data_IF_685144015414
#
_entry.id   IF_685144015414
#
_cell.length_a   1.000
_cell.length_b   1.000
_cell.length_c   1.000
_cell.angle_alpha   90.00
_cell.angle_beta   90.00
_cell.angle_gamma   90.00
#
_symmetry.space_group_name_H-M   'P 1'
#
loop_
_entity.id
_entity.type
_entity.pdbx_description
1 polymer ?
#
# COMPACT_ATOMS: atom_id res chain seq x y z
N UNK A 1 29.45 -18.13 -34.05
CA UNK A 1 28.96 -17.13 -32.69
C UNK A 1 27.68 -17.46 -32.12
N UNK A 2 27.44 -18.09 -31.61
CA UNK A 2 26.15 -18.48 -30.73
C UNK A 2 25.57 -17.32 -30.23
N UNK A 3 25.04 -16.06 -31.03
CA UNK A 3 24.55 -14.70 -30.33
C UNK A 3 23.23 -15.55 -29.24
N UNK A 4 23.63 -14.86 -28.24
CA UNK A 4 23.14 -15.22 -27.07
C UNK A 4 21.79 -14.08 -26.71
N UNK A 5 20.43 -14.49 -26.95
CA UNK A 5 19.67 -13.28 -27.00
C UNK A 5 19.42 -12.35 -26.03
N UNK A 6 19.68 -11.70 -25.93
CA UNK A 6 19.49 -10.16 -24.87
C UNK A 6 17.85 -10.14 -25.35
N UNK A 7 17.23 -10.30 -24.31
CA UNK A 7 15.76 -10.32 -23.58
C UNK A 7 15.99 -8.75 -23.32
N UNK A 8 15.98 -7.87 -23.79
CA UNK A 8 15.70 -6.35 -23.53
C UNK A 8 13.78 -6.62 -23.08
N UNK A 9 14.15 -5.99 -21.68
CA UNK A 9 12.77 -6.14 -21.18
C UNK A 9 12.40 -7.15 -20.20
N UNK A 10 13.85 -8.22 -19.28
CA UNK A 10 13.51 -8.73 -18.32
C UNK A 10 13.05 -8.08 -16.98
N UNK A 11 12.61 -9.27 -16.44
CA UNK A 11 12.42 -8.84 -15.20
C UNK A 11 14.10 -9.05 -14.21
N UNK A 12 13.92 -7.46 -13.33
CA UNK A 12 15.13 -7.87 -12.55
C UNK A 12 15.30 -8.78 -11.91
N UNK A 13 16.22 -9.54 -11.12
CA UNK A 13 17.00 -10.80 -10.31
C UNK A 13 16.41 -10.08 -9.30
N UNK A 14 15.63 -10.89 -8.42
CA UNK A 14 14.94 -10.94 -7.20
C UNK A 14 13.05 -11.73 -6.99
N UNK A 15 12.77 -11.14 -5.82
CA UNK A 15 11.56 -11.83 -5.50
C UNK A 15 10.36 -10.62 -4.98
N UNK A 16 11.46 -9.20 -5.66
CA UNK A 16 10.43 -8.38 -4.79
C UNK A 16 10.48 -7.10 -6.33
N UNK A 17 10.96 -7.64 -7.23
CA UNK A 17 11.02 -6.99 -8.86
C UNK A 17 9.65 -7.02 -9.34
N UNK A 18 8.27 -7.32 -8.71
CA UNK A 18 6.97 -7.57 -9.43
C UNK A 18 6.32 -7.78 -8.54
N UNK A 19 4.54 -6.60 -8.74
CA UNK A 19 3.88 -6.96 -8.18
C UNK A 19 2.28 -7.00 -8.83
N UNK A 20 1.32 -7.32 -8.47
CA UNK A 20 0.23 -6.71 -8.72
C UNK A 20 -0.61 -6.37 -8.26
N UNK A 21 -1.32 -5.47 -8.83
CA UNK A 21 -2.05 -3.86 -8.29
C UNK A 21 -3.56 -4.05 -9.14
N UNK A 22 -4.75 -3.18 -8.95
CA UNK A 22 -5.98 -3.07 -9.24
C UNK A 22 -6.26 -1.65 -9.01
N UNK A 23 -6.85 -1.17 -10.07
CA UNK A 23 -7.33 0.28 -10.43
C UNK A 23 -8.77 -0.19 -10.67
N UNK A 24 -9.78 0.29 -9.98
CA UNK A 24 -11.29 0.17 -10.07
C UNK A 24 -11.85 -1.49 -10.20
N UNK A 25 -11.12 -2.43 -9.60
CA UNK A 25 -11.16 -3.67 -9.85
C UNK A 25 -10.26 -4.10 -11.51
N UNK A 26 -9.88 -3.42 -11.88
CA UNK A 26 -9.31 -3.86 -13.19
C UNK A 26 -7.71 -4.10 -12.86
N UNK A 27 -7.06 -5.49 -12.86
CA UNK A 27 -5.58 -6.19 -12.31
C UNK A 27 -5.17 -5.98 -13.26
N UNK A 28 -3.42 -5.20 -13.08
CA UNK A 28 -2.65 -5.06 -14.13
C UNK A 28 -1.41 -5.58 -12.71
N UNK A 29 0.07 -5.96 -13.82
CA UNK A 29 0.80 -5.86 -13.67
C UNK A 29 2.36 -5.48 -13.97
N UNK A 30 2.69 -5.23 -12.23
CA UNK A 30 3.98 -3.74 -12.33
C UNK A 30 5.29 -4.90 -12.53
N UNK A 31 5.99 -4.82 -12.79
CA UNK A 31 7.82 -5.24 -12.90
C UNK A 31 8.61 -4.08 -13.24
N UNK A 32 9.79 -4.26 -12.76
CA UNK A 32 11.20 -3.67 -12.45
C UNK A 32 11.90 -4.50 -13.81
N UNK A 33 12.44 -3.54 -14.63
CA UNK A 33 13.01 -3.99 -15.96
C UNK A 33 14.69 -3.05 -15.75
N UNK A 34 15.66 -3.59 -15.26
CA UNK A 34 16.48 -2.51 -14.92
C UNK A 34 16.61 -1.64 -14.01
N UNK A 35 16.25 -0.31 -14.69
CA UNK A 35 15.82 0.91 -14.33
C UNK A 35 14.50 1.36 -14.52
N UNK A 36 13.43 0.61 -15.31
CA UNK A 36 12.75 0.75 -16.19
C UNK A 36 11.23 0.30 -15.34
N UNK A 37 10.10 1.16 -14.72
CA UNK A 37 8.99 0.58 -14.23
C UNK A 37 8.28 0.04 -15.73
N UNK A 38 7.85 -1.44 -15.80
CA UNK A 38 6.54 -1.82 -16.87
C UNK A 38 5.76 -2.53 -16.13
N UNK A 39 4.36 -2.18 -16.94
CA UNK A 39 3.50 -1.76 -16.37
C UNK A 39 1.86 -2.61 -17.50
N UNK A 40 2.25 -3.88 -17.10
CA UNK A 40 1.11 -4.57 -18.45
C UNK A 40 -0.18 -4.87 -17.75
N UNK A 41 -1.31 -4.83 -18.62
CA UNK A 41 -2.50 -5.40 -18.44
C UNK A 41 -2.98 -6.94 -18.37
N UNK A 42 -3.43 -7.11 -17.59
CA UNK A 42 -4.20 -8.54 -17.35
C UNK A 42 -3.92 -9.57 -18.95
N UNK A 43 -3.90 -9.04 -19.46
CA UNK A 43 -3.48 -9.21 -21.23
C UNK A 43 -2.38 -9.55 -21.67
N UNK A 44 -1.21 -9.19 -20.25
CA UNK A 44 0.23 -9.06 -20.92
C UNK A 44 0.57 -7.83 -21.80
N UNK A 45 -0.26 -6.76 -22.58
CA UNK A 45 -0.60 -5.76 -23.43
C UNK A 45 0.52 -4.58 -22.39
N UNK A 46 1.19 -4.69 -23.45
CA UNK A 46 2.07 -2.90 -22.56
C UNK A 46 1.00 -1.84 -22.77
N UNK A 47 0.87 -1.49 -21.00
CA UNK A 47 -0.34 0.07 -20.61
C UNK A 47 1.20 1.01 -20.51
N UNK A 48 2.07 0.78 -20.20
CA UNK A 48 2.87 1.97 -19.82
C UNK A 48 4.72 1.67 -19.52
N UNK A 49 5.73 2.02 -20.16
CA UNK A 49 6.58 2.30 -19.54
C UNK A 49 7.35 3.35 -18.83
N UNK A 50 7.19 3.59 -17.63
CA UNK A 50 7.83 4.71 -16.72
C UNK A 50 9.62 4.82 -17.10
N UNK A 51 10.30 5.44 -18.01
CA UNK A 51 11.58 5.38 -17.88
C UNK A 51 12.61 5.35 -16.69
N UNK A 52 13.76 4.88 -16.27
CA UNK A 52 14.56 5.25 -14.80
C UNK A 52 15.82 6.43 -15.03
N UNK A 53 15.46 6.93 -16.74
CA UNK A 53 16.54 7.89 -16.95
C UNK A 53 16.42 9.49 -16.08
N UNK A 54 15.24 9.37 -15.69
CA UNK A 54 15.27 10.75 -14.69
C UNK A 54 15.64 10.20 -13.38
N UNK A 55 15.87 8.85 -13.13
CA UNK A 55 16.69 8.53 -11.74
C UNK A 55 17.69 8.17 -11.93
N UNK A 56 19.03 8.73 -13.06
CA UNK A 56 20.14 8.54 -12.76
C UNK A 56 20.58 7.23 -13.35
N UNK A 57 19.44 6.15 -14.10
CA UNK A 57 19.64 4.97 -14.69
C UNK A 57 19.57 4.19 -13.58
N UNK A 58 19.68 4.29 -12.22
CA UNK A 58 19.65 3.69 -10.79
C UNK A 58 18.56 2.00 -11.48
N UNK A 59 19.23 1.09 -10.83
CA UNK A 59 18.58 0.24 -10.90
C UNK A 59 17.54 0.15 -10.17
N UNK A 60 16.01 -0.79 -10.44
CA UNK A 60 15.16 -0.38 -9.00
C UNK A 60 15.51 -1.80 -7.91
N UNK A 61 15.45 -1.52 -7.22
CA UNK A 61 15.51 -2.83 -5.95
C UNK A 61 14.32 -3.31 -5.66
N UNK A 62 13.55 -2.69 -5.56
CA UNK A 62 11.93 -3.03 -5.42
C UNK A 62 10.70 -2.39 -5.94
N UNK A 63 9.86 -3.05 -6.11
CA UNK A 63 8.77 -2.68 -6.24
C UNK A 63 7.25 -2.96 -5.84
N UNK A 64 6.07 -2.55 -5.49
CA UNK A 64 4.97 -2.61 -4.67
C UNK A 64 3.81 -2.16 -5.50
N UNK A 65 2.69 -2.69 -5.53
CA UNK A 65 1.40 -1.68 -5.62
C UNK A 65 0.35 -1.76 -4.85
N UNK A 66 -0.20 -0.64 -4.56
CA UNK A 66 -1.50 -0.88 -3.97
C UNK A 66 -2.83 -1.74 -4.52
N UNK A 67 -3.52 -2.46 -3.89
CA UNK A 67 -4.48 -3.31 -4.58
C UNK A 67 -5.80 -2.92 -5.07
N UNK A 68 -6.23 -1.32 -4.13
CA UNK A 68 -7.23 -0.77 -4.67
C UNK A 68 -7.83 0.14 -5.20
N UNK A 69 -6.22 1.17 -5.00
CA UNK A 69 -6.18 2.61 -5.59
C UNK A 69 -4.97 2.16 -6.48
N UNK A 70 -4.24 1.25 -6.89
CA UNK A 70 -3.44 0.86 -8.20
C UNK A 70 -2.19 1.81 -7.75
N UNK A 71 -1.82 2.35 -6.96
CA UNK A 71 -0.40 3.00 -6.10
C UNK A 71 0.80 2.39 -6.75
N UNK A 72 1.72 2.78 -7.54
CA UNK A 72 2.97 2.23 -7.26
C UNK A 72 4.23 2.46 -6.77
N UNK A 73 5.09 1.99 -5.64
CA UNK A 73 6.36 2.40 -5.23
C UNK A 73 7.56 1.91 -6.17
N UNK A 74 8.34 2.02 -6.36
CA UNK A 74 9.58 1.73 -6.54
C UNK A 74 10.55 2.53 -5.70
N UNK A 75 11.53 1.19 -5.18
CA UNK A 75 12.78 2.06 -5.05
C UNK A 75 13.76 1.78 -5.64
N UNK A 76 14.51 2.87 -6.22
CA UNK A 76 16.00 3.43 -6.85
C UNK A 76 16.97 3.38 -5.60
N UNK A 77 17.39 2.64 -4.91
CA UNK A 77 18.69 2.35 -3.86
C UNK A 77 17.78 2.68 -2.25
N UNK A 78 18.57 3.72 -2.19
CA UNK A 78 17.93 4.97 -1.28
C UNK A 78 16.12 5.48 -1.10
N UNK A 79 16.70 5.98 -2.48
CA UNK A 79 15.34 6.44 -3.34
C UNK A 79 14.31 6.35 -3.53
N UNK A 80 12.63 6.12 -2.78
CA UNK A 80 11.40 5.66 -2.86
C UNK A 80 10.47 6.93 -3.24
N UNK A 81 10.01 6.15 -4.64
CA UNK A 81 9.64 7.12 -5.58
C UNK A 81 7.68 6.40 -5.58
N UNK A 82 7.21 7.11 -5.55
CA UNK A 82 5.21 6.96 -6.06
C UNK A 82 4.78 7.35 -7.19
N UNK A 83 3.71 6.45 -7.44
CA UNK A 83 3.42 6.68 -8.48
C UNK A 83 2.18 6.27 -8.63
N UNK A 84 1.12 7.44 -9.19
CA UNK A 84 -0.33 7.19 -9.26
C UNK A 84 -1.05 6.74 -10.50
N UNK A 85 -2.21 6.21 -10.54
CA UNK A 85 -2.42 5.93 -11.80
C UNK A 85 -3.75 7.49 -12.33
N UNK A 86 -3.06 8.06 -13.22
CA UNK A 86 -4.45 9.33 -13.58
C UNK A 86 -5.16 8.90 -14.89
N UNK A 87 -6.46 8.67 -15.03
CA UNK A 87 -7.34 8.59 -16.11
C UNK A 87 -6.75 9.31 -17.11
N UNK A 88 -7.06 8.45 -18.64
CA UNK A 88 -6.71 9.23 -19.54
C UNK A 88 -8.03 9.64 -20.32
N UNK A 89 -8.28 10.43 -20.96
CA UNK A 89 -9.07 11.08 -21.66
C UNK A 89 -10.22 10.28 -22.75
N UNK A 90 -9.14 9.09 -23.50
CA UNK A 90 -10.16 8.46 -24.28
C UNK A 90 -9.88 6.54 -23.68
N UNK A 91 -10.53 6.08 -23.67
CA UNK A 91 -11.16 4.77 -23.31
C UNK A 91 -11.06 3.81 -24.82
N UNK A 92 -9.96 3.55 -24.94
CA UNK A 92 -10.41 2.44 -26.33
C UNK A 92 -9.26 1.43 -26.22
N UNK A 93 -8.67 1.37 -25.07
CA UNK A 93 -8.18 0.01 -24.95
C UNK A 93 -8.79 -1.40 -24.80
N UNK A 94 -8.51 -2.80 -25.40
CA UNK A 94 -9.45 -3.49 -25.27
C UNK A 94 -9.06 -4.36 -23.48
N UNK A 95 -8.44 -3.97 -23.06
CA UNK A 95 -7.88 -4.48 -21.67
C UNK A 95 -8.44 -3.49 -20.51
N UNK A 96 -9.24 -2.32 -20.72
CA UNK A 96 -9.75 -1.01 -19.96
C UNK A 96 -9.26 -0.81 -18.96
N UNK A 97 -7.99 -0.57 -19.05
CA UNK A 97 -6.96 0.15 -18.26
C UNK A 97 -6.35 1.51 -18.89
N UNK A 98 -7.61 1.99 -19.28
CA UNK A 98 -7.28 3.69 -20.01
C UNK A 98 -6.57 4.06 -18.25
N UNK A 99 -5.65 4.08 -18.09
CA UNK A 99 -4.74 5.12 -16.76
C UNK A 99 -3.51 5.19 -17.60
N UNK A 100 -2.95 6.39 -17.00
CA UNK A 100 -1.28 6.21 -16.72
C UNK A 100 -0.74 6.83 -15.51
N UNK A 101 0.06 5.98 -15.29
CA UNK A 101 0.72 6.04 -13.66
C UNK A 101 1.78 7.06 -13.87
N UNK A 102 1.49 8.43 -13.06
CA UNK A 102 2.69 9.17 -12.94
C UNK A 102 2.92 9.71 -11.55
N UNK A 103 4.49 10.30 -11.10
CA UNK A 103 5.08 10.15 -10.40
C UNK A 103 4.60 11.06 -9.48
N UNK A 104 3.65 11.00 -8.22
CA UNK A 104 3.33 11.89 -7.54
C UNK A 104 4.03 12.55 -6.12
N UNK A 105 4.76 11.96 -5.65
CA UNK A 105 5.96 11.81 -4.93
C UNK A 105 7.10 11.25 -4.70
N UNK A 106 8.18 11.54 -3.81
CA UNK A 106 9.50 11.16 -3.74
C UNK A 106 9.66 11.37 -2.45
N UNK A 107 11.11 10.56 -1.62
CA UNK A 107 11.69 10.70 -0.75
C UNK A 107 13.31 10.10 -1.07
N UNK A 108 14.13 10.42 -0.35
CA UNK A 108 15.36 9.92 0.57
C UNK A 108 14.98 8.94 1.54
N UNK A 109 16.00 7.96 1.79
CA UNK A 109 15.95 7.47 3.22
C UNK A 109 17.35 7.21 3.43
N UNK A 110 17.82 7.12 4.69
CA UNK A 110 19.48 6.80 5.03
C UNK A 110 20.07 5.62 5.02
N UNK A 111 18.98 4.10 4.30
CA UNK A 111 19.72 3.19 4.19
C UNK A 111 18.93 3.02 2.62
N UNK A 112 19.68 1.96 1.91
CA UNK A 112 18.95 1.26 0.85
C UNK A 112 17.66 0.69 1.08
N UNK A 113 16.74 0.48 0.16
CA UNK A 113 15.51 0.26 -0.13
C UNK A 113 15.40 -1.57 -0.30
N UNK A 114 15.29 -2.12 0.46
CA UNK A 114 15.15 -3.70 -0.20
C UNK A 114 14.04 -4.70 0.39
N UNK A 115 13.06 -3.97 1.07
CA UNK A 115 11.19 -4.07 0.14
C UNK A 115 10.73 -2.80 0.67
N UNK A 116 9.49 -3.16 0.02
CA UNK A 116 8.22 -2.15 -0.16
C UNK A 116 7.14 -3.02 0.11
N UNK A 117 6.30 -2.52 0.82
CA UNK A 117 4.99 -3.13 1.33
C UNK A 117 3.90 -2.13 1.44
N UNK A 118 2.95 -2.30 0.29
CA UNK A 118 1.47 -0.75 0.47
C UNK A 118 0.53 -1.90 1.54
N UNK A 119 -0.19 -1.10 1.48
CA UNK A 119 -1.63 -1.55 2.47
C UNK A 119 -2.46 -1.44 1.28
N UNK A 120 -3.66 -2.19 1.28
CA UNK A 120 -5.02 -2.78 0.04
C UNK A 120 -5.05 -1.34 -0.34
N UNK A 121 -5.94 -0.04 0.74
CA UNK A 121 -5.78 1.02 0.21
C UNK A 121 -4.80 2.38 -0.40
N UNK A 122 -3.18 1.80 -0.63
CA UNK A 122 -2.93 2.45 -1.07
C UNK A 122 -2.34 4.06 -0.09
N UNK A 123 -2.88 3.64 1.26
CA UNK A 123 -2.54 4.75 2.52
C UNK A 123 -1.19 4.94 3.04
N UNK A 124 -0.82 3.67 3.39
CA UNK A 124 0.32 3.77 3.90
C UNK A 124 1.93 2.54 3.48
N UNK A 125 2.63 2.41 3.32
CA UNK A 125 3.93 2.20 2.68
C UNK A 125 4.68 1.98 3.95
N UNK A 126 4.99 0.60 3.96
CA UNK A 126 6.42 0.14 4.90
C UNK A 126 7.93 -0.04 3.51
N UNK A 127 8.47 0.81 4.21
CA UNK A 127 9.87 0.36 3.77
C UNK A 127 10.87 -0.38 4.57
N UNK A 128 11.60 -1.31 4.00
CA UNK A 128 12.62 -2.06 4.74
C UNK A 128 13.74 -2.18 4.28
N UNK A 129 14.79 -1.58 4.56
CA UNK A 129 16.19 -2.07 4.58
C UNK A 129 16.95 -1.81 5.94
N UNK A 130 18.22 -1.22 6.23
CA UNK A 130 18.29 -1.43 7.50
C UNK A 130 17.55 -1.50 9.09
N UNK A 131 16.59 -0.44 8.56
CA UNK A 131 16.08 -0.06 9.64
C UNK A 131 14.10 0.12 8.53
N UNK A 132 13.01 -0.57 9.60
CA UNK A 132 11.70 -0.40 9.01
C UNK A 132 11.07 0.94 9.24
N UNK A 133 10.28 1.25 8.38
CA UNK A 133 9.99 2.57 8.20
C UNK A 133 8.59 2.48 7.96
N UNK A 134 7.18 2.95 8.21
CA UNK A 134 6.40 3.39 8.15
C UNK A 134 5.89 4.71 7.67
N UNK A 135 5.46 4.92 6.53
CA UNK A 135 5.11 5.93 5.69
C UNK A 135 3.42 6.03 6.00
N UNK A 136 2.94 7.11 5.76
CA UNK A 136 1.27 7.28 5.59
C UNK A 136 1.14 8.50 5.03
N UNK A 137 0.11 8.15 4.25
CA UNK A 137 -0.38 9.72 3.39
C UNK A 137 -1.02 10.47 4.43
N UNK A 138 -0.62 11.96 4.07
CA UNK A 138 -1.23 12.65 4.74
C UNK A 138 -2.39 13.15 4.20
N UNK A 139 -3.45 12.62 4.47
CA UNK A 139 -4.72 13.18 3.69
C UNK A 139 -5.19 14.46 4.93
N UNK A 140 -5.64 15.37 3.68
CA UNK A 140 -6.22 16.85 4.50
C UNK A 140 -8.04 16.39 5.31
N UNK A 141 -7.70 16.18 6.22
CA UNK A 141 -9.40 15.77 6.85
C UNK A 141 -9.45 17.13 6.91
N UNK A 142 -10.99 17.30 6.11
CA UNK A 142 -11.75 18.68 6.44
C UNK A 142 -11.35 18.46 8.06
N UNK A 143 -11.51 19.47 8.72
CA UNK A 143 -10.84 19.84 10.17
C UNK A 143 -12.40 19.00 11.09
N UNK A 144 -11.77 18.20 12.02
CA UNK A 144 -12.71 17.47 13.04
C UNK A 144 -12.67 18.32 13.61
N UNK A 145 -13.76 19.47 13.41
CA UNK A 145 -13.94 20.52 14.27
C UNK A 145 -15.03 20.29 15.61
N UNK A 146 -15.91 18.36 14.81
CA UNK A 146 -16.75 18.15 15.14
C UNK A 146 -16.53 16.70 16.29
N UNK A 147 -15.28 16.48 16.53
CA UNK A 147 -14.73 15.02 18.03
C UNK A 147 -13.94 15.38 19.00
N UNK A 148 -15.15 16.40 20.33
CA UNK A 148 -14.55 16.60 21.44
C UNK A 148 -15.31 15.27 22.21
N UNK A 149 -14.50 14.50 22.53
CA UNK A 149 -15.12 13.49 23.32
C UNK A 149 -14.20 12.14 23.37
N UNK A 150 -13.35 11.72 23.78
CA UNK A 150 -12.67 10.64 24.23
C UNK A 150 -11.59 9.57 22.97
N UNK A 151 -10.32 9.86 22.96
CA UNK A 151 -9.67 9.00 22.09
C UNK A 151 -8.87 8.22 23.05
N UNK A 152 -10.10 7.09 23.25
CA UNK A 152 -9.45 5.95 23.72
C UNK A 152 -8.87 5.00 23.35
N UNK A 153 -7.14 5.11 23.56
CA UNK A 153 -6.26 4.76 22.93
C UNK A 153 -6.52 3.18 22.57
N UNK A 154 -6.25 2.63 21.51
CA UNK A 154 -6.57 0.97 21.24
C UNK A 154 -5.39 0.34 22.28
N UNK A 155 -5.87 -0.71 22.95
CA UNK A 155 -5.54 -1.89 23.67
C UNK A 155 -5.31 -2.82 23.43
N UNK A 156 -4.51 -3.47 23.05
CA UNK A 156 -4.53 -5.01 22.90
C UNK A 156 -4.22 -6.09 23.75
N UNK A 157 -4.96 -6.31 24.71
CA UNK A 157 -4.79 -7.87 25.96
C UNK A 157 -4.63 -9.35 24.95
N UNK A 158 -3.48 -9.82 25.35
CA UNK A 158 -3.65 -10.67 24.62
C UNK A 158 -4.36 -12.22 25.72
N UNK A 159 -5.27 -12.76 25.33
CA UNK A 159 -5.79 -13.54 26.48
C UNK A 159 -4.85 -15.05 26.96
N UNK A 160 -4.49 -14.78 28.13
CA UNK A 160 -4.37 -15.40 28.69
C UNK A 160 -4.80 -15.79 29.78
N UNK A 161 -5.37 -17.06 30.51
CA UNK A 161 -6.19 -17.90 31.75
C UNK A 161 -7.76 -17.52 31.74
N UNK A 162 -8.12 -18.36 30.97
CA UNK A 162 -9.46 -19.01 31.54
C UNK A 162 -9.19 -19.61 32.51
N UNK A 163 -9.13 -19.87 34.14
CA UNK A 163 -9.94 -20.79 35.27
C UNK A 163 -10.47 -19.96 36.90
N UNK A 164 -11.69 -19.85 36.44
CA UNK A 164 -12.70 -20.62 37.43
C UNK A 164 -12.26 -19.85 39.12
N UNK A 165 -12.88 -19.42 40.28
CA UNK A 165 -14.55 -20.15 39.91
C UNK A 165 -15.55 -19.21 40.94
N UNK A 166 -16.88 -19.35 41.80
CA UNK A 166 -17.97 -18.72 40.90
C UNK A 166 -19.08 -17.73 42.15
N UNK A 167 -19.43 -16.82 42.03
CA UNK A 167 -20.94 -17.01 42.69
C UNK A 167 -20.73 -15.96 43.82
N UNK A 168 -21.21 -14.74 44.33
CA UNK A 168 -22.22 -14.40 45.56
C UNK A 168 -23.46 -13.73 45.25
N UNK A 169 -24.51 -14.09 45.44
CA UNK A 169 -26.03 -13.82 45.01
C UNK A 169 -26.18 -12.31 46.14
N UNK A 170 -26.89 -11.40 45.52
CA UNK A 170 -27.58 -10.34 46.02
C UNK A 170 -29.01 -10.75 46.26
N UNK A 171 -29.82 -10.52 47.25
CA UNK A 171 -31.08 -10.79 47.47
C UNK A 171 -32.08 -9.27 47.25
N UNK A 172 -33.54 -9.27 47.10
CA UNK A 172 -34.41 -8.41 46.75
C UNK A 172 -35.17 -8.15 48.13
N UNK A 173 -34.93 -6.24 47.71
CA UNK A 173 -36.03 -5.52 49.27
C UNK A 173 -36.78 -5.07 47.97
N UNK A 174 -38.36 -5.66 49.09
CA UNK A 174 -39.81 -5.13 48.79
C UNK A 174 -40.22 -4.28 49.79
N UNK A 175 -40.70 -2.84 49.68
CA UNK A 175 -42.10 -2.87 50.51
C UNK A 175 -41.73 -1.61 51.33
N UNK A 176 -42.24 0.03 50.96
CA UNK A 176 -42.40 0.54 52.40
C UNK A 176 -43.57 1.72 51.92
N UNK A 177 -44.98 1.64 52.34
CA UNK A 177 -45.92 1.86 51.65
C UNK A 177 -46.31 3.50 51.74
N UNK A 178 -47.20 4.07 51.41
CA UNK A 178 -48.21 5.01 52.06
C UNK A 178 -47.59 6.78 51.79
N UNK A 179 -48.26 7.85 51.47
CA UNK A 179 -49.39 8.29 51.41
C UNK A 179 -49.51 9.65 50.88
N UNK A 180 -50.96 10.15 50.61
CA UNK A 180 -51.23 11.40 49.74
C UNK A 180 -51.09 12.52 50.06
N UNK A 181 -50.50 13.47 49.40
CA UNK A 181 -51.24 14.68 48.91
C UNK A 181 -50.38 15.81 47.86
#
# INVERSE_FOLDING_TARGET
MNCHQILSGACNAGDRCFAVGSVEGIPFTVYAAGCNIVILASTFERVQIIPGAIHNYVRISCVDCSTDTGKIAAAYENQVCIFEPTPLIHNNSPHQLDYRWVQTGSWQTESVITALSWNLEGTRLLTGGDVLQLWHQQTPLISDEDCDGSGGGVTFEIGEDAMGPPSSTTAPTLGQDEEER
#
